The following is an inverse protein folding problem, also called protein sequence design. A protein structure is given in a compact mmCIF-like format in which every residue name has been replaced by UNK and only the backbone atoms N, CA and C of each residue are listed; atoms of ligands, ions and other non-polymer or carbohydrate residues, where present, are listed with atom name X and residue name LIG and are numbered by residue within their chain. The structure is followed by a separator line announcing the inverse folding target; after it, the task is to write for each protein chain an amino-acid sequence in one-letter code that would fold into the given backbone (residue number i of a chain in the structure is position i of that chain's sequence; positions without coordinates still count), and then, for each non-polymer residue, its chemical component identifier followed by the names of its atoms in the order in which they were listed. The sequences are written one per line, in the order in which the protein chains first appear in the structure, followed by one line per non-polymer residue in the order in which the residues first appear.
data_IF_784741163360
#
_entry.id   IF_784741163360
#
_cell.length_a   1.000
_cell.length_b   1.000
_cell.length_c   1.000
_cell.angle_alpha   90.00
_cell.angle_beta   90.00
_cell.angle_gamma   90.00
#
_symmetry.space_group_name_H-M   'P 1'
#
loop_
_entity.id
_entity.type
_entity.pdbx_description
1 polymer ?
#
# COMPACT_ATOMS: atom_id res chain seq x y z
N UNK A 1 -6.37 -12.25 5.40
CA UNK A 1 -7.55 -11.79 4.31
C UNK A 1 -7.03 -9.74 4.83
N UNK A 2 -6.71 -9.28 4.22
CA UNK A 2 -6.67 -7.89 4.35
C UNK A 2 -7.81 -7.14 4.63
N UNK A 3 -7.29 -6.10 6.07
CA UNK A 3 -8.50 -5.69 6.50
C UNK A 3 -9.70 -5.12 6.26
N UNK A 4 -9.11 -4.39 5.03
CA UNK A 4 -10.66 -3.91 3.69
C UNK A 4 -10.96 -5.18 2.83
N UNK A 5 -10.38 -5.93 2.61
CA UNK A 5 -11.23 -7.23 2.47
C UNK A 5 -12.30 -8.31 3.12
N UNK A 6 -11.62 -8.24 4.63
CA UNK A 6 -12.16 -9.20 5.83
C UNK A 6 -13.89 -8.15 5.92
N UNK A 7 -13.54 -6.76 5.42
CA UNK A 7 -15.67 -6.24 5.81
C UNK A 7 -16.05 -6.93 4.20
N UNK A 8 -15.84 -7.68 3.89
CA UNK A 8 -17.05 -8.48 2.88
C UNK A 8 -16.92 -10.02 2.69
N UNK A 9 -16.32 -10.70 4.28
CA UNK A 9 -16.90 -11.93 4.32
C UNK A 9 -17.64 -11.59 5.66
N UNK A 10 -18.12 -12.84 5.72
CA UNK A 10 -19.22 -13.28 7.21
C UNK A 10 -18.83 -12.54 8.37
N UNK A 11 -19.37 -12.16 9.47
CA UNK A 11 -19.34 -11.35 10.73
C UNK A 11 -17.70 -11.85 11.56
N UNK A 12 -18.24 -13.23 11.72
CA UNK A 12 -16.88 -14.59 12.15
C UNK A 12 -15.66 -14.29 11.79
N UNK A 13 -15.87 -13.95 10.60
CA UNK A 13 -14.06 -13.81 9.37
C UNK A 13 -13.93 -12.33 10.18
N UNK A 14 -14.66 -11.38 10.22
CA UNK A 14 -14.10 -9.90 10.66
C UNK A 14 -13.99 -9.67 12.35
N UNK A 15 -14.08 -10.15 13.39
CA UNK A 15 -14.16 -10.15 14.45
C UNK A 15 -12.93 -11.03 14.60
N UNK A 16 -12.57 -12.35 14.23
CA UNK A 16 -11.51 -13.17 14.27
C UNK A 16 -10.04 -12.39 13.61
N UNK A 17 -10.13 -11.66 12.38
CA UNK A 17 -9.03 -10.95 11.49
C UNK A 17 -9.12 -9.71 11.52
N UNK A 18 -9.85 -9.44 12.49
CA UNK A 18 -9.48 -7.57 12.75
C UNK A 18 -7.86 -7.39 13.27
N UNK A 19 -7.37 -6.49 12.79
CA UNK A 19 -5.97 -6.39 12.90
C UNK A 19 -6.34 -5.45 14.55
N UNK A 20 -7.50 -5.20 14.89
CA UNK A 20 -7.83 -4.30 16.26
C UNK A 20 -8.01 -5.19 17.30
N UNK A 21 -8.19 -6.35 17.04
CA UNK A 21 -8.60 -7.58 18.10
C UNK A 21 -7.58 -8.69 18.52
N UNK A 22 -6.41 -8.32 17.43
CA UNK A 22 -5.41 -9.28 17.30
C UNK A 22 -4.10 -8.48 18.29
N UNK A 23 -4.18 -9.24 19.86
CA UNK A 23 -2.66 -8.30 20.87
C UNK A 23 -1.55 -8.22 20.07
N UNK A 24 -0.87 -6.79 19.79
CA UNK A 24 0.44 -6.73 19.41
C UNK A 24 0.47 -6.13 17.78
N UNK A 25 -0.92 -6.60 17.38
CA UNK A 25 -0.82 -6.03 15.66
C UNK A 25 -1.04 -4.51 15.67
N UNK A 26 -0.07 -3.88 14.79
CA UNK A 26 -0.74 -2.29 14.23
C UNK A 26 -1.53 -2.44 13.67
N UNK A 27 -1.67 -1.03 13.54
CA UNK A 27 -3.15 -1.20 12.35
C UNK A 27 -2.57 -0.95 11.03
N UNK A 28 -2.90 -2.19 10.41
CA UNK A 28 -2.71 -2.25 8.96
C UNK A 28 -3.57 -3.05 8.26
N UNK A 29 -3.50 -2.11 6.66
CA UNK A 29 -4.78 -2.60 5.96
C UNK A 29 -4.40 -4.28 5.42
N UNK A 30 -3.27 -4.79 5.51
CA UNK A 30 -3.04 -6.34 5.27
C UNK A 30 -2.78 -6.88 3.80
N UNK A 31 -2.66 -5.51 3.01
CA UNK A 31 -2.48 -5.72 1.71
C UNK A 31 -0.56 -5.38 1.16
N UNK A 32 -0.26 -4.18 1.81
CA UNK A 32 0.84 -3.54 1.96
C UNK A 32 1.39 -3.15 3.25
N UNK A 33 2.56 -3.25 3.78
CA UNK A 33 2.50 -2.32 5.09
C UNK A 33 2.50 -0.82 5.30
N UNK A 34 2.88 -0.15 4.32
CA UNK A 34 2.41 1.65 3.83
C UNK A 34 1.43 1.40 2.19
N UNK A 35 0.62 1.88 2.35
CA UNK A 35 -0.04 2.44 1.25
C UNK A 35 -0.11 3.73 0.63
N UNK A 36 -0.10 3.88 -0.89
CA UNK A 36 0.27 4.25 -1.65
C UNK A 36 -0.45 5.83 -1.36
N UNK A 37 -1.62 6.01 -0.87
CA UNK A 37 -2.19 6.45 -0.18
C UNK A 37 -2.01 8.02 0.16
N UNK A 38 -1.14 7.84 1.19
CA UNK A 38 0.03 9.19 1.49
C UNK A 38 0.57 10.10 0.48
N UNK A 39 0.88 9.34 -0.59
CA UNK A 39 2.27 9.65 -1.18
C UNK A 39 1.19 10.02 -2.55
N UNK A 40 0.26 9.42 -3.13
CA UNK A 40 -0.80 10.15 -3.63
C UNK A 40 -1.58 11.35 -3.16
N UNK A 41 -1.86 11.80 -2.05
CA UNK A 41 -2.02 12.60 -1.11
C UNK A 41 -1.12 14.01 -1.55
N UNK A 42 0.43 13.87 -1.49
CA UNK A 42 1.17 14.70 -1.96
C UNK A 42 1.34 14.90 -3.62
N UNK A 43 1.23 13.97 -4.28
CA UNK A 43 1.03 14.27 -5.62
C UNK A 43 -0.35 14.73 -5.79
N UNK A 44 -1.33 14.99 -5.30
CA UNK A 44 -2.40 15.68 -5.68
C UNK A 44 -2.26 17.49 -4.95
N UNK A 45 -1.38 17.80 -4.50
CA UNK A 45 -1.05 19.14 -4.24
C UNK A 45 -0.68 19.51 -5.37
N UNK A 46 0.51 18.96 -6.28
CA UNK A 46 1.32 19.26 -7.48
C UNK A 46 0.28 18.93 -8.59
N UNK A 47 -0.17 18.08 -8.40
CA UNK A 47 -1.32 17.92 -9.67
C UNK A 47 -2.62 18.77 -9.88
N UNK A 48 -2.37 19.65 -9.03
CA UNK A 48 -4.12 20.77 -8.90
C UNK A 48 -4.01 21.73 -9.90
N UNK A 49 -2.94 22.35 -10.00
CA UNK A 49 -3.03 23.56 -11.26
C UNK A 49 -2.14 22.32 -12.63
N UNK A 50 -1.96 21.37 -12.75
CA UNK A 50 -1.57 20.72 -14.05
C UNK A 50 -2.76 20.58 -15.07
N UNK A 51 -2.78 20.49 -16.65
CA UNK A 51 -3.72 20.64 -17.45
C UNK A 51 -4.22 18.48 -17.28
N UNK A 52 -5.07 18.25 -17.75
CA UNK A 52 -5.44 17.18 -17.39
C UNK A 52 -4.45 15.83 -18.30
N UNK A 53 -3.95 16.64 -18.83
CA UNK A 53 -2.91 15.24 -19.36
C UNK A 53 -1.42 15.15 -18.83
N UNK A 54 -1.25 16.10 -18.36
CA UNK A 54 0.01 16.08 -17.26
C UNK A 54 -0.25 15.44 -16.41
N UNK A 55 -1.68 16.10 -15.66
CA UNK A 55 -2.37 15.56 -14.35
C UNK A 55 -2.17 13.92 -13.99
N UNK A 56 -2.32 13.53 -15.28
CA UNK A 56 -2.12 12.09 -15.22
C UNK A 56 -0.86 11.43 -15.55
N UNK A 57 0.01 12.22 -16.26
CA UNK A 57 1.29 12.12 -16.23
C UNK A 57 2.20 11.96 -15.02
N UNK A 58 1.94 12.98 -13.82
CA UNK A 58 2.29 13.60 -12.75
C UNK A 58 1.92 12.17 -11.51
N UNK A 59 0.30 11.67 -12.02
CA UNK A 59 0.01 10.46 -10.95
C UNK A 59 0.79 9.20 -11.62
N UNK A 60 0.94 9.03 -12.80
CA UNK A 60 1.58 7.49 -13.27
C UNK A 60 3.56 7.70 -12.53
N UNK A 61 3.62 8.80 -12.50
CA UNK A 61 5.28 8.82 -12.04
C UNK A 61 4.95 8.95 -10.87
N UNK A 62 4.05 9.00 -9.49
CA UNK A 62 4.06 8.84 -8.42
C UNK A 62 4.14 7.34 -7.94
N UNK A 63 3.16 6.74 -9.01
CA UNK A 63 2.77 4.99 -9.02
C UNK A 63 3.86 4.39 -9.35
N UNK A 64 4.62 4.86 -10.67
CA UNK A 64 5.94 4.12 -10.90
C UNK A 64 7.04 4.61 -10.05
N UNK A 65 7.37 5.26 -9.22
CA UNK A 65 8.16 5.54 -8.27
C UNK A 65 8.02 4.67 -7.21
N UNK A 66 6.83 4.54 -6.87
CA UNK A 66 6.52 3.64 -5.56
C UNK A 66 6.42 2.01 -6.05
N UNK A 67 6.42 1.64 -7.17
CA UNK A 67 6.47 0.13 -7.84
C UNK A 67 7.96 0.11 -7.93
N UNK A 68 8.80 1.11 -7.96
CA UNK A 68 10.15 1.02 -8.24
C UNK A 68 11.30 1.04 -7.03
N UNK A 69 10.64 1.49 -5.99
CA UNK A 69 11.13 1.77 -4.35
C UNK A 69 10.90 0.25 -4.10
N UNK A 70 9.33 -0.08 -3.99
CA UNK A 70 9.05 -1.43 -3.85
C UNK A 70 10.02 -2.84 -4.49
N UNK A 71 10.72 -2.49 -6.14
CA UNK A 71 11.38 -3.21 -6.49
C UNK A 71 12.83 -3.62 -6.04
N UNK A 72 13.29 -2.17 -5.62
CA UNK A 72 14.63 -2.05 -5.00
C UNK A 72 14.60 -2.74 -3.56
N UNK A 73 13.89 -2.31 -3.06
CA UNK A 73 13.20 -3.00 -1.54
C UNK A 73 13.55 -4.20 -1.07
N UNK A 74 12.98 -5.02 -1.92
CA UNK A 74 12.69 -6.64 -2.15
C UNK A 74 14.08 -7.41 -1.99
N UNK A 75 15.32 -6.42 -3.31
CA UNK A 75 16.64 -6.99 -3.07
C UNK A 75 17.31 -7.22 -2.59
N UNK A 76 16.70 -6.79 -1.21
CA UNK A 76 17.73 -6.71 0.24
C UNK A 76 17.53 -7.45 1.08
N UNK A 77 17.42 -8.49 0.83
CA UNK A 77 17.35 -9.91 1.60
C UNK A 77 18.10 -10.73 1.40
N UNK A 78 19.25 -11.10 2.63
CA UNK A 78 20.50 -11.90 2.31
C UNK A 78 20.41 -13.22 2.55
N UNK A 79 19.46 -13.65 2.81
CA UNK A 79 19.21 -15.28 3.31
C UNK A 79 18.84 -16.38 2.19
N UNK A 80 18.66 -15.85 0.47
CA UNK A 80 18.78 -17.08 -0.62
C UNK A 80 19.91 -17.18 -0.68
N UNK A 81 20.96 -17.77 0.06
CA UNK A 81 22.01 -18.63 -0.05
C UNK A 81 21.36 -20.30 -0.36
N UNK A 82 21.15 -20.46 -2.05
CA UNK A 82 20.92 -21.64 -2.55
C UNK A 82 21.77 -22.48 -2.29
N UNK A 83 21.50 -23.86 -1.39
CA UNK A 83 22.64 -24.78 -0.98
C UNK A 83 23.28 -25.53 -2.44
#
# INVERSE_FOLDING_TARGET
VPYIHVRGHIEDCQDKLSPRLIPGMGMVTGEEVEPIWVELGHAGAISRDANPGHRHEILDDACGDWNFKKLVGLRMCPSVRRL
#
